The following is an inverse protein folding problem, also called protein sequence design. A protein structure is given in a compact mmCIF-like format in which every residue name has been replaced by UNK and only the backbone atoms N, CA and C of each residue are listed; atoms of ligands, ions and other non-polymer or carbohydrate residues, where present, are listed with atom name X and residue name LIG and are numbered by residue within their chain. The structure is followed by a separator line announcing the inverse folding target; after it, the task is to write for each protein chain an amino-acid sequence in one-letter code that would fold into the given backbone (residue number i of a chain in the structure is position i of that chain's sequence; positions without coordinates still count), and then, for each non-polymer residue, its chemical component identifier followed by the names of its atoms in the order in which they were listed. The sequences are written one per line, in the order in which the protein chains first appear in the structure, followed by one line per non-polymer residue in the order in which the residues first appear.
data_IF_318173751520
#
_entry.id   IF_318173751520
#
_cell.length_a   1.000
_cell.length_b   1.000
_cell.length_c   1.000
_cell.angle_alpha   90.00
_cell.angle_beta   90.00
_cell.angle_gamma   90.00
#
_symmetry.space_group_name_H-M   'P 1'
#
loop_
_entity.id
_entity.type
_entity.pdbx_description
1 polymer ?
#
# COMPACT_ATOMS: atom_id res chain seq x y z
N UNK A 1 -10.67 -3.30 13.36
CA UNK A 1 -12.57 -2.71 14.24
C UNK A 1 -12.57 -1.36 13.73
N UNK A 2 -12.27 -0.45 14.32
CA UNK A 2 -12.96 0.77 14.65
C UNK A 2 -12.79 1.35 13.28
N UNK A 3 -11.01 1.64 12.96
CA UNK A 3 -10.84 2.29 11.83
C UNK A 3 -11.28 1.70 10.49
N UNK A 4 -11.74 0.48 10.52
CA UNK A 4 -12.72 0.13 9.07
C UNK A 4 -13.63 0.35 9.27
N UNK A 5 -14.65 0.17 10.40
CA UNK A 5 -15.98 0.32 10.69
C UNK A 5 -16.01 2.19 9.75
N UNK A 6 -15.23 2.92 10.29
CA UNK A 6 -15.18 4.69 10.41
C UNK A 6 -14.83 5.03 8.46
N UNK A 7 -13.92 3.83 7.73
CA UNK A 7 -13.53 4.22 6.76
C UNK A 7 -14.92 3.51 6.14
N UNK A 8 -15.74 2.75 6.09
CA UNK A 8 -16.65 2.15 5.65
C UNK A 8 -18.16 3.30 5.45
N UNK A 9 -18.06 3.74 6.46
CA UNK A 9 -18.96 4.22 6.69
C UNK A 9 -18.90 6.03 6.27
N UNK A 10 -17.48 6.27 5.54
CA UNK A 10 -16.81 7.32 5.04
C UNK A 10 -18.00 7.45 3.84
N UNK A 11 -18.41 8.99 3.81
CA UNK A 11 -19.57 9.24 2.74
C UNK A 11 -18.36 9.74 1.10
N UNK A 12 -17.13 9.95 1.37
CA UNK A 12 -16.21 10.10 -0.03
C UNK A 12 -15.54 9.02 0.10
N UNK A 13 -15.78 7.91 0.37
CA UNK A 13 -15.74 6.58 0.04
C UNK A 13 -16.60 5.71 -0.88
N UNK A 14 -18.11 6.14 -0.92
CA UNK A 14 -18.98 5.69 -0.95
C UNK A 14 -19.25 5.78 -3.15
N UNK A 15 -19.14 5.08 -3.22
CA UNK A 15 -19.26 4.85 -4.82
C UNK A 15 -18.04 4.86 -5.50
N UNK A 16 -16.72 4.72 -4.50
CA UNK A 16 -15.13 5.28 -4.85
C UNK A 16 -14.47 3.41 -5.33
N UNK A 17 -14.10 2.45 -5.70
CA UNK A 17 -13.26 1.21 -5.58
C UNK A 17 -12.02 2.02 -4.21
N UNK A 18 -12.52 1.25 -2.83
CA UNK A 18 -11.15 1.38 -2.01
C UNK A 18 -10.85 -0.16 -1.80
N UNK A 19 -9.71 -0.91 -0.83
CA UNK A 19 -9.35 -1.67 -0.14
C UNK A 19 -9.03 -1.13 1.09
N UNK A 20 -9.94 -1.70 2.19
CA UNK A 20 -9.10 -1.72 4.29
C UNK A 20 -8.05 -2.94 3.99
N UNK A 21 -6.66 -2.10 3.86
CA UNK A 21 -5.68 -2.82 4.31
C UNK A 21 -5.06 -2.83 5.80
N UNK A 22 -4.76 -3.76 6.52
CA UNK A 22 -4.06 -4.02 7.52
C UNK A 22 -2.93 -5.13 7.49
N UNK A 23 -1.82 -4.87 8.08
CA UNK A 23 -0.99 -6.01 8.00
C UNK A 23 -1.30 -7.47 9.79
N UNK A 24 -0.98 -8.35 9.34
CA UNK A 24 -0.96 -9.21 10.52
C UNK A 24 0.01 -9.36 11.26
N UNK A 25 0.99 -8.98 10.15
CA UNK A 25 2.66 -9.20 11.16
C UNK A 25 3.71 -7.97 10.30
N UNK A 26 4.62 -7.16 11.09
CA UNK A 26 5.32 -6.50 10.88
C UNK A 26 7.08 -7.41 10.50
N UNK A 27 7.32 -8.01 9.77
CA UNK A 27 8.33 -9.16 9.22
C UNK A 27 9.44 -8.53 9.61
N UNK A 28 9.82 -7.32 9.41
CA UNK A 28 10.70 -6.37 8.62
C UNK A 28 11.18 -5.64 9.40
N UNK A 29 11.00 -5.93 11.11
CA UNK A 29 11.24 -4.75 11.98
C UNK A 29 12.82 -4.17 11.80
N UNK A 30 12.98 -3.16 12.53
CA UNK A 30 14.75 -2.98 12.72
C UNK A 30 15.19 -3.79 14.05
N UNK A 31 14.23 -4.11 15.11
CA UNK A 31 14.60 -4.55 16.66
C UNK A 31 13.47 -5.70 16.74
N UNK A 32 14.35 -6.96 17.27
CA UNK A 32 13.47 -8.14 17.49
C UNK A 32 12.49 -7.63 18.68
N UNK A 33 12.81 -6.04 19.56
CA UNK A 33 11.95 -6.01 20.23
C UNK A 33 10.47 -5.11 20.30
N UNK A 34 10.91 -4.85 18.57
CA UNK A 34 9.16 -4.27 18.06
C UNK A 34 8.43 -5.35 17.57
N UNK A 35 7.43 -4.58 18.29
CA UNK A 35 5.91 -5.21 18.08
C UNK A 35 5.67 -5.91 16.82
N UNK A 36 4.93 -7.07 15.98
CA UNK A 36 5.04 -7.26 14.90
C UNK A 36 3.68 -7.41 14.46
N UNK A 37 2.41 -7.11 15.63
CA UNK A 37 1.04 -6.96 15.11
C UNK A 37 0.37 -8.52 15.69
N UNK A 38 -0.72 -8.83 15.40
CA UNK A 38 -1.41 -9.87 16.44
C UNK A 38 -0.96 -11.42 15.68
N UNK A 39 -0.65 -12.08 14.80
CA UNK A 39 0.05 -12.86 14.14
C UNK A 39 -1.08 -13.28 13.04
N UNK A 40 -1.14 -14.58 11.92
CA UNK A 40 -1.91 -14.88 10.88
C UNK A 40 -3.53 -15.20 11.31
N UNK A 41 -3.44 -15.94 12.20
CA UNK A 41 -4.79 -16.43 12.84
C UNK A 41 -5.61 -15.67 13.40
N UNK A 42 -5.37 -14.41 14.28
CA UNK A 42 -6.05 -13.56 14.57
C UNK A 42 -6.21 -12.67 13.85
N UNK A 43 -5.35 -12.76 12.99
CA UNK A 43 -5.43 -11.49 11.59
C UNK A 43 -6.49 -12.17 10.64
N UNK A 44 -6.63 -13.51 10.46
CA UNK A 44 -7.69 -14.04 9.63
C UNK A 44 -9.13 -14.13 10.22
N UNK A 45 -9.02 -13.96 11.68
CA UNK A 45 -10.41 -13.67 12.13
C UNK A 45 -11.11 -12.17 12.28
N UNK A 46 -10.15 -11.10 12.61
CA UNK A 46 -10.47 -9.98 12.04
C UNK A 46 -10.68 -9.75 10.91
N UNK A 47 -10.20 -10.07 9.89
CA UNK A 47 -10.46 -9.88 8.38
C UNK A 47 -11.95 -10.51 7.74
N UNK A 48 -11.85 -12.06 8.46
CA UNK A 48 -13.28 -12.60 9.24
C UNK A 48 -14.55 -11.34 9.14
N UNK A 49 -14.76 -11.05 10.83
CA UNK A 49 -15.20 -10.17 11.72
C UNK A 49 -15.42 -8.70 10.60
N UNK A 50 -14.25 -8.21 10.06
CA UNK A 50 -14.56 -6.99 9.40
C UNK A 50 -15.43 -7.20 7.83
N UNK A 51 -15.83 -8.33 7.56
CA UNK A 51 -16.23 -8.56 6.21
C UNK A 51 -17.62 -9.01 6.22
N UNK A 52 -17.81 -9.46 7.85
CA UNK A 52 -19.06 -9.46 8.77
C UNK A 52 -20.11 -8.04 8.82
N UNK A 53 -19.24 -7.54 9.61
CA UNK A 53 -19.81 -6.58 9.85
C UNK A 53 -19.82 -5.32 8.64
N UNK A 54 -19.02 -4.88 7.59
CA UNK A 54 -18.97 -4.49 6.66
C UNK A 54 -19.05 -4.98 5.53
N UNK A 55 -20.12 -5.36 4.45
CA UNK A 55 -20.78 -6.11 3.87
C UNK A 55 -20.29 -5.57 2.13
N UNK A 56 -19.46 -6.14 1.61
CA UNK A 56 -18.47 -6.02 0.19
C UNK A 56 -17.61 -4.62 0.75
N UNK A 57 -16.87 -4.93 1.82
CA UNK A 57 -15.47 -4.31 1.90
C UNK A 57 -14.63 -5.05 1.18
N UNK A 58 -13.68 -4.45 0.47
CA UNK A 58 -12.56 -5.21 -0.02
C UNK A 58 -11.38 -5.16 1.13
N UNK A 59 -10.74 -6.04 1.37
CA UNK A 59 -9.43 -6.11 1.89
C UNK A 59 -8.10 -6.59 1.21
N UNK A 60 -7.17 -5.80 1.51
CA UNK A 60 -5.49 -6.06 1.27
C UNK A 60 -4.76 -6.53 2.73
N UNK A 61 -3.57 -7.48 2.45
CA UNK A 61 -2.87 -7.49 3.63
C UNK A 61 -1.20 -7.95 2.67
N UNK A 62 -0.53 -7.91 3.61
CA UNK A 62 0.81 -8.10 2.92
C UNK A 62 1.39 -9.61 3.71
N UNK A 63 2.08 -10.37 2.71
CA UNK A 63 2.90 -11.71 2.71
C UNK A 63 4.14 -12.15 3.20
N UNK A 64 4.66 -12.20 3.36
CA UNK A 64 6.08 -12.87 3.98
C UNK A 64 6.61 -14.23 3.40
N UNK A 65 5.73 -15.04 3.77
CA UNK A 65 6.23 -16.56 2.98
C UNK A 65 5.03 -16.88 2.50
N UNK A 66 5.87 -17.87 1.62
CA UNK A 66 5.00 -18.82 0.67
C UNK A 66 3.27 -19.69 1.15
N UNK A 67 3.70 -20.52 2.09
CA UNK A 67 2.81 -21.08 3.03
C UNK A 67 1.62 -20.16 3.10
N UNK A 68 2.06 -18.93 3.44
CA UNK A 68 0.46 -17.60 4.12
C UNK A 68 -0.45 -17.75 3.05
N UNK A 69 -0.05 -17.74 1.88
CA UNK A 69 -1.02 -17.41 0.26
C UNK A 69 -2.15 -18.53 0.82
N UNK A 70 -2.59 -19.36 0.53
CA UNK A 70 -3.59 -20.50 0.32
C UNK A 70 -4.64 -20.02 1.38
N UNK A 71 -3.96 -19.97 3.09
CA UNK A 71 -4.37 -19.29 4.42
C UNK A 71 -5.57 -18.57 3.86
N UNK A 72 -4.67 -17.16 3.39
CA UNK A 72 -4.92 -16.16 2.97
C UNK A 72 -6.31 -15.69 2.01
N UNK A 73 -5.62 -16.77 0.71
CA UNK A 73 -6.59 -17.04 -0.07
C UNK A 73 -8.73 -16.95 -0.05
N UNK A 74 -9.05 -17.08 0.93
CA UNK A 74 -10.23 -17.04 1.03
C UNK A 74 -10.93 -15.76 1.96
N UNK A 75 -10.04 -15.00 2.74
CA UNK A 75 -10.24 -13.71 3.29
C UNK A 75 -9.87 -12.40 2.81
N UNK A 76 -8.57 -12.62 1.56
CA UNK A 76 -8.31 -11.14 1.24
C UNK A 76 -8.27 -10.86 -0.21
N UNK A 77 -8.63 -9.79 -0.73
CA UNK A 77 -9.26 -9.65 -2.39
C UNK A 77 -8.14 -9.42 -2.76
N UNK A 78 -6.55 -8.60 -2.50
CA UNK A 78 -5.57 -8.44 -3.41
C UNK A 78 -4.46 -8.61 -2.43
N UNK A 79 -3.54 -9.63 -2.93
CA UNK A 79 -2.44 -10.02 -2.02
C UNK A 79 -1.34 -8.69 -2.03
N UNK A 80 -0.52 -8.45 -1.55
CA UNK A 80 0.25 -7.33 -1.21
C UNK A 80 1.77 -7.75 -0.76
N UNK A 81 2.58 -7.98 -2.06
CA UNK A 81 4.36 -8.43 -1.91
C UNK A 81 4.83 -7.16 -1.12
N UNK A 82 5.60 -7.95 -0.29
CA UNK A 82 6.64 -6.32 0.23
C UNK A 82 7.94 -5.81 -0.61
N UNK A 83 8.45 -4.69 0.03
CA UNK A 83 9.10 -4.10 -0.88
C UNK A 83 10.38 -4.87 -1.24
N UNK A 84 10.92 -5.51 0.24
CA UNK A 84 11.64 -6.25 0.72
C UNK A 84 11.83 -7.70 -0.12
N UNK A 85 11.07 -7.71 -1.06
CA UNK A 85 10.10 -9.46 -1.47
C UNK A 85 9.61 -8.91 -2.83
N UNK A 86 9.68 -8.42 -3.40
CA UNK A 86 9.58 -7.91 -4.87
C UNK A 86 10.09 -8.53 -5.99
N UNK A 87 11.29 -9.28 -5.34
CA UNK A 87 12.07 -10.00 -6.37
C UNK A 87 11.64 -11.38 -6.30
N UNK A 88 11.37 -12.07 -5.01
CA UNK A 88 11.18 -13.35 -4.74
C UNK A 88 10.35 -14.37 -5.45
N UNK A 89 10.74 -14.98 -6.78
CA UNK A 89 10.14 -15.43 -7.33
C UNK A 89 9.19 -16.51 -6.91
N UNK A 90 9.09 -17.44 -6.17
CA UNK A 90 8.35 -18.20 -5.24
C UNK A 90 7.30 -17.77 -4.90
N UNK A 91 7.58 -16.37 -4.51
CA UNK A 91 6.23 -15.85 -3.26
C UNK A 91 5.50 -14.91 -4.59
N UNK A 92 6.06 -14.55 -5.75
CA UNK A 92 5.26 -13.50 -6.43
C UNK A 92 4.56 -15.08 -7.37
N UNK A 93 4.98 -15.98 -8.15
CA UNK A 93 4.19 -16.94 -8.76
C UNK A 93 3.08 -17.76 -7.99
N UNK A 94 3.42 -18.35 -6.15
CA UNK A 94 2.92 -18.52 -5.69
C UNK A 94 1.78 -18.18 -5.46
N UNK A 95 1.47 -16.32 -4.80
CA UNK A 95 0.72 -15.75 -4.83
C UNK A 95 -0.30 -15.43 -6.10
N UNK A 96 0.06 -15.56 -7.47
CA UNK A 96 -0.95 -15.37 -8.35
C UNK A 96 -1.19 -16.64 -8.92
N UNK A 97 -0.94 -17.52 -7.68
CA UNK A 97 -2.02 -19.38 -8.09
C UNK A 97 -2.98 -19.42 -7.08
N UNK A 98 -2.27 -18.23 -6.27
CA UNK A 98 -4.17 -18.37 -5.39
C UNK A 98 -4.71 -16.88 -5.15
N UNK A 99 -4.00 -16.04 -6.05
CA UNK A 99 -5.36 -14.98 -6.22
C UNK A 99 -5.30 -14.08 -7.61
N UNK A 100 -6.69 -13.83 -7.73
CA UNK A 100 -6.51 -12.58 -8.74
C UNK A 100 -6.13 -11.83 -9.38
N UNK A 101 -5.19 -10.61 -8.21
CA UNK A 101 -4.85 -9.71 -8.10
C UNK A 101 -3.51 -9.55 -6.77
N UNK A 102 -2.49 -9.46 -7.57
CA UNK A 102 -1.12 -8.56 -6.75
C UNK A 102 -0.71 -8.05 -7.12
N UNK A 103 -0.28 -7.18 -5.57
CA UNK A 103 -0.07 -5.73 -5.68
C UNK A 103 1.69 -5.85 -4.98
N UNK A 104 2.32 -5.69 -6.09
CA UNK A 104 3.83 -5.56 -5.84
C UNK A 104 4.12 -4.35 -4.78
N UNK A 105 4.63 -3.72 -4.20
CA UNK A 105 5.49 -2.94 -3.52
C UNK A 105 6.68 -2.71 -4.23
N UNK A 106 6.91 -1.52 -5.18
CA UNK A 106 8.51 -1.18 -5.51
C UNK A 106 9.62 -1.18 -4.18
N UNK A 107 10.61 -1.64 -5.16
CA UNK A 107 12.05 -1.95 -4.02
C UNK A 107 12.41 -0.64 -3.75
N UNK A 108 12.93 -0.31 -3.02
CA UNK A 108 13.54 1.45 -2.47
C UNK A 108 15.19 1.24 -3.65
N UNK A 109 15.46 -0.25 -3.80
CA UNK A 109 16.94 0.04 -4.53
C UNK A 109 16.60 -0.50 -6.04
N UNK A 110 15.60 -0.18 -6.74
CA UNK A 110 14.85 -0.77 -8.06
C UNK A 110 14.58 0.31 -8.86
N UNK A 111 14.62 0.69 -10.16
CA UNK A 111 14.22 1.02 -11.17
C UNK A 111 12.88 0.55 -11.80
N UNK A 112 12.35 1.37 -12.19
CA UNK A 112 11.11 1.10 -13.20
C UNK A 112 11.23 0.01 -14.17
N UNK A 113 12.23 0.16 -15.06
CA UNK A 113 12.66 -0.63 -15.88
C UNK A 113 13.37 -2.45 -15.51
N UNK A 114 13.47 -2.41 -14.42
CA UNK A 114 13.45 -3.46 -13.88
C UNK A 114 12.66 -4.29 -12.89
N UNK A 115 11.94 -3.25 -12.48
CA UNK A 115 10.80 -3.86 -11.20
C UNK A 115 9.51 -4.81 -12.61
N UNK A 116 9.43 -4.41 -13.52
CA UNK A 116 8.29 -4.94 -14.55
C UNK A 116 9.04 -6.27 -14.72
N UNK A 117 9.76 -7.16 -14.46
CA UNK A 117 9.97 -8.02 -14.53
C UNK A 117 8.74 -8.89 -13.65
N UNK A 118 8.61 -8.65 -12.50
CA UNK A 118 7.48 -9.34 -11.29
C UNK A 118 6.29 -9.14 -12.08
N UNK A 119 5.48 -8.64 -13.45
CA UNK A 119 4.64 -8.46 -14.19
C UNK A 119 4.75 -10.06 -14.51
N UNK A 120 5.83 -10.23 -15.47
CA UNK A 120 6.04 -11.50 -16.26
C UNK A 120 6.27 -12.64 -15.40
N UNK A 121 6.45 -12.89 -14.03
CA UNK A 121 6.69 -13.84 -13.37
C UNK A 121 5.04 -13.80 -13.00
N UNK A 122 4.26 -12.98 -12.35
CA UNK A 122 2.57 -13.34 -12.74
C UNK A 122 2.14 -13.73 -13.80
N UNK A 123 2.22 -13.14 -14.98
CA UNK A 123 1.08 -14.07 -15.96
C UNK A 123 1.65 -14.89 -16.30
N UNK A 124 3.07 -15.23 -16.13
CA UNK A 124 3.60 -17.12 -16.35
C UNK A 124 2.85 -17.61 -15.75
N UNK A 125 3.05 -17.26 -14.11
CA UNK A 125 1.83 -18.53 -13.37
C UNK A 125 0.43 -18.45 -13.57
N UNK A 126 -0.22 -17.22 -13.66
CA UNK A 126 -2.02 -17.24 -14.35
C UNK A 126 -1.70 -15.78 -15.04
N UNK A 127 -2.17 -15.98 -16.38
CA UNK A 127 -2.18 -14.82 -17.47
C UNK A 127 -3.20 -14.20 -17.24
N UNK A 128 -4.24 -14.31 -16.27
CA UNK A 128 -5.46 -13.57 -16.08
C UNK A 128 -4.89 -13.12 -14.63
N UNK A 129 -4.26 -13.06 -14.03
CA UNK A 129 -4.19 -12.60 -12.79
C UNK A 129 -3.45 -11.05 -12.55
N UNK A 130 -4.15 -10.28 -12.32
CA UNK A 130 -4.14 -8.69 -12.25
C UNK A 130 -2.51 -8.25 -11.54
N UNK A 131 -1.78 -7.39 -12.00
CA UNK A 131 -0.74 -7.34 -11.70
C UNK A 131 -0.70 -5.75 -11.05
N UNK A 132 -0.71 -5.15 -9.54
CA UNK A 132 -0.85 -3.78 -9.38
C UNK A 132 0.68 -3.44 -8.94
N UNK A 133 1.19 -2.70 -8.82
CA UNK A 133 2.58 -1.94 -8.23
C UNK A 133 2.18 -0.88 -7.71
N UNK A 134 2.99 -0.73 -6.26
CA UNK A 134 3.07 0.76 -5.70
C UNK A 134 4.04 1.28 -5.56
N UNK A 135 4.39 2.28 -6.15
CA UNK A 135 5.35 3.14 -5.76
C UNK A 135 5.67 3.41 -4.47
N UNK A 136 6.58 3.04 -3.58
CA UNK A 136 7.08 4.26 -2.50
C UNK A 136 7.84 4.59 -2.00
N UNK A 137 8.80 5.10 -3.22
CA UNK A 137 9.61 5.84 -2.98
C UNK A 137 11.18 4.72 -3.56
N UNK A 138 12.20 5.83 -3.79
CA UNK A 138 13.49 5.07 -4.28
C UNK A 138 14.61 5.85 -3.02
N UNK A 139 15.67 4.99 -2.71
CA UNK A 139 16.91 5.30 -2.44
C UNK A 139 17.29 6.61 -2.91
N UNK A 140 17.51 7.57 -2.08
CA UNK A 140 18.54 8.41 -2.31
C UNK A 140 19.24 9.40 -1.41
N UNK A 141 20.35 8.87 -1.69
CA UNK A 141 21.55 8.55 -0.53
C UNK A 141 21.14 7.77 0.76
N UNK A 142 21.93 7.79 1.64
CA UNK A 142 22.13 6.67 2.59
C UNK A 142 20.43 6.36 3.84
N UNK A 143 20.17 8.03 3.75
CA UNK A 143 19.10 7.85 4.70
C UNK A 143 17.68 8.17 3.77
N UNK A 144 17.20 8.96 3.22
CA UNK A 144 16.05 9.26 3.04
C UNK A 144 15.50 8.64 1.31
N UNK A 145 13.98 8.81 1.02
CA UNK A 145 13.55 8.22 -0.28
C UNK A 145 12.85 9.43 -1.06
N UNK A 146 12.92 9.48 -1.94
CA UNK A 146 12.43 10.34 -3.38
C UNK A 146 11.38 9.20 -4.06
N UNK A 147 10.37 10.41 -4.16
CA UNK A 147 9.30 10.22 -5.36
C UNK A 147 9.72 10.85 -6.48
N UNK A 148 9.79 9.84 -7.62
CA UNK A 148 10.48 10.15 -8.91
C UNK A 148 8.97 9.86 -9.53
N UNK A 149 8.41 10.90 -9.56
CA UNK A 149 6.70 11.13 -10.63
C UNK A 149 7.43 10.74 -12.15
N UNK A 150 8.11 10.46 -12.62
CA UNK A 150 8.43 10.43 -14.32
C UNK A 150 8.26 8.98 -14.26
N UNK A 151 8.17 8.01 -13.26
CA UNK A 151 8.11 6.40 -13.72
C UNK A 151 7.12 6.83 -13.71
N UNK A 152 5.75 6.91 -13.84
CA UNK A 152 4.52 6.68 -13.54
C UNK A 152 4.23 5.71 -14.93
N UNK A 153 4.53 7.08 -15.95
CA UNK A 153 4.20 6.61 -17.24
C UNK A 153 4.55 5.14 -17.71
N UNK A 154 5.76 5.18 -17.24
CA UNK A 154 6.84 3.62 -17.71
C UNK A 154 5.93 2.40 -16.86
N UNK A 155 5.93 2.65 -15.97
CA UNK A 155 5.09 1.77 -15.15
C UNK A 155 3.89 1.44 -15.50
N UNK A 156 2.78 2.10 -16.25
CA UNK A 156 1.78 2.07 -16.40
C UNK A 156 1.72 1.10 -17.94
N UNK A 157 2.70 1.63 -18.80
CA UNK A 157 3.09 0.59 -19.95
C UNK A 157 3.19 -0.88 -19.42
N UNK A 158 3.27 -1.60 -18.55
CA UNK A 158 3.12 -2.98 -17.69
C UNK A 158 2.74 -3.26 -16.62
N UNK A 159 1.84 -2.62 -16.03
CA UNK A 159 1.08 -2.72 -14.68
C UNK A 159 -0.40 -2.77 -15.06
N UNK A 160 -1.19 -2.89 -14.86
CA UNK A 160 -2.78 -3.45 -14.83
C UNK A 160 -2.86 -1.91 -14.18
N UNK A 161 -2.35 -1.66 -13.02
CA UNK A 161 -2.66 -0.44 -12.26
C UNK A 161 -1.19 0.33 -11.33
N UNK A 162 -0.65 1.53 -11.12
CA UNK A 162 -0.06 1.94 -11.04
C UNK A 162 -0.26 2.79 -9.41
N UNK A 163 0.11 2.68 -8.00
CA UNK A 163 -0.67 3.52 -7.30
C UNK A 163 0.54 4.36 -6.64
N UNK A 164 0.37 5.72 -6.10
CA UNK A 164 1.51 5.88 -4.83
C UNK A 164 1.55 5.51 -3.63
N UNK A 165 2.20 4.99 -2.82
CA UNK A 165 2.29 4.59 -1.53
C UNK A 165 2.71 6.30 -0.57
N UNK A 166 1.84 7.18 -0.14
CA UNK A 166 2.02 8.06 0.02
C UNK A 166 2.64 8.34 1.60
N UNK A 167 2.08 7.25 2.42
CA UNK A 167 3.28 7.42 3.61
C UNK A 167 4.59 6.74 3.71
N UNK A 168 4.70 6.18 3.13
CA UNK A 168 5.97 5.13 3.15
C UNK A 168 6.94 6.02 2.54
N UNK A 169 6.50 6.35 1.33
CA UNK A 169 7.51 7.14 0.19
C UNK A 169 8.16 8.19 1.07
N UNK A 170 7.83 8.66 2.60
CA UNK A 170 8.47 9.76 3.18
C UNK A 170 9.51 9.12 4.19
N UNK A 171 9.67 8.30 4.58
CA UNK A 171 10.31 7.70 5.15
C UNK A 171 11.78 7.75 4.85
N UNK A 172 11.96 7.80 6.52
CA UNK A 172 13.85 7.97 6.34
C UNK A 172 14.37 7.21 7.59
N UNK A 173 15.56 7.27 7.75
CA UNK A 173 16.75 7.08 8.59
C UNK A 173 16.61 8.07 10.14
N UNK A 174 15.97 7.40 10.93
CA UNK A 174 16.97 8.54 12.16
C UNK A 174 18.62 8.47 12.36
N UNK A 175 18.97 9.51 12.96
CA UNK A 175 20.20 9.58 13.09
C UNK A 175 20.90 8.60 13.44
N UNK A 176 20.21 7.55 15.08
CA UNK A 176 20.91 6.55 15.23
C UNK A 176 19.87 4.87 15.37
N UNK A 177 19.47 4.16 14.63
CA UNK A 177 18.66 3.27 14.30
C UNK A 177 17.16 3.78 14.15
N UNK A 178 16.63 2.84 13.46
CA UNK A 178 14.72 2.90 13.06
C UNK A 178 14.53 4.01 12.38
N UNK A 179 13.64 3.92 11.94
CA UNK A 179 12.82 4.75 10.88
C UNK A 179 11.77 6.08 11.75
N UNK A 180 12.01 7.19 11.00
CA UNK A 180 10.80 7.99 10.88
C UNK A 180 10.26 8.56 9.67
N UNK A 181 9.43 9.43 9.54
CA UNK A 181 8.94 9.86 8.28
C UNK A 181 8.07 11.16 8.44
N UNK A 182 8.08 11.89 7.48
CA UNK A 182 7.36 13.24 6.98
C UNK A 182 5.61 13.19 7.02
N UNK A 183 4.51 13.49 7.79
CA UNK A 183 3.15 12.94 8.16
C UNK A 183 2.78 14.83 6.94
N UNK A 184 3.36 15.99 6.78
CA UNK A 184 2.69 16.50 6.12
C UNK A 184 3.52 16.47 5.01
N UNK A 185 4.28 16.04 4.33
CA UNK A 185 4.65 15.23 2.77
C UNK A 185 3.81 14.40 2.78
N UNK A 186 3.54 13.14 3.55
CA UNK A 186 2.14 12.47 3.74
C UNK A 186 1.12 12.72 3.00
N UNK A 187 0.46 13.87 3.39
CA UNK A 187 -0.43 14.35 2.96
C UNK A 187 -0.33 15.12 1.75
N UNK A 188 0.65 15.72 1.10
CA UNK A 188 0.92 16.18 0.09
C UNK A 188 0.91 15.01 -1.37
N UNK A 189 1.96 14.18 -0.98
CA UNK A 189 1.56 13.25 -1.99
C UNK A 189 0.09 12.39 -1.89
N UNK A 190 -0.16 12.38 -1.27
CA UNK A 190 -1.92 11.76 -1.05
C UNK A 190 -2.84 12.78 -1.96
N UNK A 191 -2.47 14.08 -1.64
CA UNK A 191 -3.25 14.90 -2.77
C UNK A 191 -2.25 15.35 -4.37
N UNK A 192 -1.04 14.61 -4.84
CA UNK A 192 -0.52 14.83 -5.55
C UNK A 192 -0.68 13.82 -6.66
N UNK A 193 -0.83 12.63 -5.87
CA UNK A 193 -0.71 11.17 -7.02
C UNK A 193 -2.14 11.29 -8.00
N UNK A 194 -3.38 12.16 -7.74
CA UNK A 194 -4.56 12.62 -8.85
C UNK A 194 -2.99 13.08 -10.54
N UNK A 195 -2.37 14.29 -9.75
CA UNK A 195 -1.66 15.49 -10.46
C UNK A 195 -0.89 14.55 -12.06
N UNK A 196 -0.45 13.36 -11.03
CA UNK A 196 0.96 12.58 -11.96
C UNK A 196 0.05 11.29 -12.69
N UNK A 197 -1.01 11.40 -12.52
CA UNK A 197 -1.86 10.53 -12.90
C UNK A 197 -1.84 9.01 -12.12
N UNK A 198 -1.20 8.57 -10.99
CA UNK A 198 -1.32 7.81 -10.46
C UNK A 198 -2.88 6.87 -10.58
N UNK A 199 -3.17 5.76 -10.75
CA UNK A 199 -4.83 4.77 -10.69
C UNK A 199 -5.07 4.77 -9.49
N UNK A 200 -3.99 4.92 -8.26
CA UNK A 200 -4.82 5.21 -6.92
C UNK A 200 -4.09 5.44 -5.79
N UNK A 201 -4.36 5.73 -4.93
CA UNK A 201 -3.06 6.00 -3.76
C UNK A 201 -3.65 4.94 -2.45
N UNK A 202 -1.92 4.09 -1.81
CA UNK A 202 -2.04 3.77 -0.76
C UNK A 202 -1.82 4.64 0.52
N UNK A 203 -2.31 4.52 1.32
CA UNK A 203 -2.20 5.65 2.60
C UNK A 203 -2.61 4.96 3.97
N UNK A 204 -1.65 4.87 5.14
CA UNK A 204 -1.90 4.08 6.18
C UNK A 204 -2.43 5.43 7.05
N UNK A 205 -3.56 4.82 7.67
CA UNK A 205 -4.54 5.85 8.99
C UNK A 205 -4.48 5.17 10.06
N UNK A 206 -4.52 5.88 11.33
CA UNK A 206 -4.94 5.90 12.39
C UNK A 206 -5.67 6.84 12.98
N UNK A 207 -6.26 6.18 14.14
CA UNK A 207 -7.69 7.42 15.06
C UNK A 207 -6.86 8.35 16.12
N UNK A 208 -5.55 7.79 15.99
CA UNK A 208 -4.22 8.34 17.34
C UNK A 208 -3.12 7.94 16.57
N UNK A 209 -2.56 8.24 15.64
CA UNK A 209 -1.05 7.83 15.19
C UNK A 209 0.13 7.62 16.06
N UNK A 210 0.26 8.80 17.23
CA UNK A 210 0.93 8.24 18.21
C UNK A 210 1.01 7.47 18.73
N UNK A 211 -0.36 6.61 18.98
CA UNK A 211 -0.34 5.55 19.47
C UNK A 211 -0.19 4.21 19.05
N UNK A 212 0.13 4.55 17.17
CA UNK A 212 0.23 3.40 16.36
C UNK A 212 1.33 2.65 16.88
N UNK A 213 1.58 1.55 16.71
CA UNK A 213 2.74 0.41 16.87
C UNK A 213 3.43 0.16 16.07
N UNK A 214 3.18 0.92 14.40
CA UNK A 214 4.08 1.14 14.07
C UNK A 214 4.04 2.28 13.32
N UNK A 215 5.22 2.76 12.34
CA UNK A 215 5.12 3.71 11.22
C UNK A 215 3.96 5.26 11.40
N UNK A 216 3.88 5.64 12.92
CA UNK A 216 3.14 6.96 13.32
C UNK A 216 3.77 8.20 12.56
N UNK A 217 5.07 8.34 12.45
CA UNK A 217 5.13 9.58 11.72
C UNK A 217 4.85 10.11 10.35
N UNK A 218 4.32 8.68 10.17
CA UNK A 218 3.65 8.95 8.23
C UNK A 218 2.13 8.65 7.97
N UNK A 219 1.63 8.27 9.20
CA UNK A 219 0.15 7.56 8.84
C UNK A 219 -0.39 8.78 9.46
N UNK A 220 -1.51 8.92 8.45
CA UNK A 220 -2.22 10.14 7.93
C UNK A 220 -4.01 9.91 9.44
N UNK A 221 -3.66 10.79 10.01
CA UNK A 221 -5.13 10.66 10.83
C UNK A 221 -6.41 10.75 10.64
N UNK A 222 -7.46 9.82 10.77
CA UNK A 222 -8.05 8.88 10.50
C UNK A 222 -9.38 10.43 10.19
N UNK A 223 -9.28 11.19 11.03
CA UNK A 223 -10.36 12.54 10.67
C UNK A 223 -10.09 13.49 9.82
N UNK A 224 -8.57 13.31 9.23
CA UNK A 224 -8.43 14.15 8.25
C UNK A 224 -8.15 13.42 7.12
N UNK A 225 -8.77 12.43 6.77
CA UNK A 225 -8.76 11.91 5.24
C UNK A 225 -10.38 12.38 4.09
N UNK A 226 -11.26 12.73 5.11
CA UNK A 226 -12.59 13.35 4.05
C UNK A 226 -12.15 14.51 3.30
N UNK A 227 -11.14 15.28 4.62
CA UNK A 227 -10.97 16.24 3.52
C UNK A 227 -9.41 16.53 2.71
N UNK A 228 -9.02 15.20 2.55
CA UNK A 228 -8.06 14.87 1.77
C UNK A 228 -8.80 14.17 0.45
N UNK A 229 -9.75 13.36 0.28
CA UNK A 229 -10.53 13.01 -0.60
C UNK A 229 -11.43 13.68 -1.12
N UNK A 230 -11.79 14.92 -0.40
CA UNK A 230 -12.49 15.90 -1.07
C UNK A 230 -11.40 16.92 -2.00
N UNK A 231 -10.05 16.94 -1.46
CA UNK A 231 -9.18 17.94 -2.24
C UNK A 231 -8.70 16.87 -3.46
N UNK A 232 -8.74 15.83 -3.28
CA UNK A 232 -8.52 14.68 -4.86
C UNK A 232 -9.32 15.34 -5.50
N UNK A 233 -10.67 14.88 -5.48
CA UNK A 233 -11.86 15.17 -6.20
C UNK A 233 -11.92 16.08 -6.83
N UNK A 234 -11.51 17.51 -5.78
CA UNK A 234 -11.52 18.48 -6.44
C UNK A 234 -10.17 19.24 -7.95
N UNK A 235 -9.25 18.42 -7.18
CA UNK A 235 -7.73 18.80 -8.40
C UNK A 235 -8.11 18.10 -9.59
N UNK A 236 -9.08 17.23 -9.71
CA UNK A 236 -9.58 16.67 -10.80
C UNK A 236 -10.29 16.87 -12.26
N UNK A 237 -11.24 17.76 -11.15
CA UNK A 237 -12.26 18.67 -11.63
C UNK A 237 -11.76 20.44 -11.68
N UNK A 238 -10.69 20.70 -11.68
CA UNK A 238 -10.43 22.44 -12.02
C UNK A 238 -9.71 22.53 -12.93
N UNK A 239 -10.54 23.28 -13.98
CA UNK A 239 -9.63 24.12 -14.97
C UNK A 239 -8.38 24.84 -14.01
N UNK A 240 -7.09 24.53 -14.61
CA UNK A 240 -5.78 25.49 -14.52
C UNK A 240 -6.16 26.15 -15.42
N UNK A 241 -5.36 27.39 -15.14
CA UNK A 241 -5.09 28.43 -16.10
C UNK A 241 -3.77 28.24 -16.62
N UNK A 242 -3.55 27.79 -18.26
CA UNK A 242 -2.45 28.20 -18.89
C UNK A 242 -1.48 29.35 -19.20
N UNK A 243 -0.39 29.10 -18.75
CA UNK A 243 0.35 30.38 -19.37
C UNK A 243 1.27 30.29 -20.37
#
# INVERSE_FOLDING_TARGET
MDIGKRLYELPQLQGVEWYYKASFDKANRTSLKGERGVGMSDGIKAFTTIKQECPNIKLTTDVHECWQLSELSEYVDVIQIPAFLCRQTDLITTAAEYFDTVHIKKGQWIGPNNIVIAVDKIKEANPDCQAWISDRGSNFGYDKLIVDFDIVDELKEHYDKVLLDCTHSTQRSRKVYGVQANLALAKRYFKAAPLFEYDGVFAETHTNPQNSVSDKDSQIPLEELPNLLDIQYRINNENLIRI
#
